data_IF_515967148607
#
_entry.id   IF_515967148607
#
_cell.length_a   1.000
_cell.length_b   1.000
_cell.length_c   1.000
_cell.angle_alpha   90.00
_cell.angle_beta   90.00
_cell.angle_gamma   90.00
#
_symmetry.space_group_name_H-M   'P 1'
#
loop_
_entity.id
_entity.type
_entity.pdbx_description
1 polymer ?
#
# COMPACT_ATOMS: atom_id res chain seq x y z
N UNK A 1 4.28 -2.83 26.97
CA UNK A 1 5.82 -3.11 26.41
C UNK A 1 6.42 -2.86 26.21
N UNK A 2 7.77 -3.82 26.17
CA UNK A 2 8.91 -3.72 25.76
C UNK A 2 9.32 -2.83 23.86
N UNK A 3 9.80 -2.02 24.57
CA UNK A 3 10.04 -1.36 23.87
C UNK A 3 10.34 -1.56 22.21
N UNK A 4 11.17 -2.34 22.08
CA UNK A 4 12.40 -3.20 21.30
C UNK A 4 11.21 -4.28 20.43
N UNK A 5 9.84 -4.82 21.21
CA UNK A 5 8.82 -5.67 20.42
C UNK A 5 8.16 -4.31 19.76
N UNK A 6 7.51 -3.47 20.58
CA UNK A 6 6.74 -2.52 19.60
C UNK A 6 7.64 -1.24 18.69
N UNK A 7 8.61 -1.76 18.27
CA UNK A 7 8.99 -1.43 17.10
C UNK A 7 9.58 -2.26 16.41
N UNK A 8 9.33 -3.36 16.46
CA UNK A 8 9.58 -4.47 15.51
C UNK A 8 7.90 -4.49 14.74
N UNK A 9 7.08 -4.65 15.83
CA UNK A 9 5.60 -5.05 15.38
C UNK A 9 5.24 -4.04 14.48
N UNK A 10 6.03 -2.70 14.67
CA UNK A 10 5.57 -1.47 13.57
C UNK A 10 6.28 -1.64 12.22
N UNK A 11 7.64 -2.18 12.44
CA UNK A 11 8.35 -2.63 11.06
C UNK A 11 7.58 -3.25 10.52
N UNK A 12 7.38 -4.30 10.87
CA UNK A 12 6.57 -5.54 10.13
C UNK A 12 5.58 -4.95 9.86
N UNK A 13 4.73 -4.73 10.07
CA UNK A 13 3.54 -3.94 9.61
C UNK A 13 3.45 -2.87 8.27
N UNK A 14 4.62 -1.79 8.24
CA UNK A 14 5.03 -1.14 7.48
C UNK A 14 5.86 -2.30 6.17
N UNK A 15 6.67 -3.16 6.30
CA UNK A 15 7.02 -4.22 5.38
C UNK A 15 5.86 -5.16 4.35
N UNK A 16 4.77 -5.59 5.53
CA UNK A 16 3.63 -6.33 4.77
C UNK A 16 3.02 -4.70 3.58
N UNK A 17 2.73 -3.51 4.45
CA UNK A 17 2.27 -2.45 3.68
C UNK A 17 3.33 -2.29 2.54
N UNK A 18 4.30 -2.30 2.12
CA UNK A 18 4.94 -1.80 0.98
C UNK A 18 5.04 -2.98 0.36
N UNK A 19 5.31 -4.35 0.81
CA UNK A 19 4.90 -5.20 0.28
C UNK A 19 4.04 -5.66 -0.77
N UNK A 20 2.89 -5.27 -0.22
CA UNK A 20 1.37 -5.72 -1.25
C UNK A 20 1.46 -4.22 -2.03
N UNK A 21 2.32 -2.60 -2.27
CA UNK A 21 2.44 -2.17 -3.00
C UNK A 21 3.06 -2.10 -4.21
N UNK A 22 4.71 -2.64 -3.37
CA UNK A 22 5.55 -3.29 -4.35
C UNK A 22 4.62 -4.11 -5.38
N UNK A 23 4.17 -5.08 -5.18
CA UNK A 23 3.53 -6.43 -6.03
C UNK A 23 2.41 -5.45 -7.11
N UNK A 24 1.64 -4.89 -6.38
CA UNK A 24 0.81 -4.21 -6.98
C UNK A 24 1.53 -3.53 -8.32
N UNK A 25 2.49 -2.29 -7.87
CA UNK A 25 2.65 -1.79 -8.90
C UNK A 25 4.08 -2.74 -10.26
N UNK A 26 4.01 -3.70 -9.75
CA UNK A 26 5.19 -4.36 -10.52
C UNK A 26 4.01 -5.30 -11.38
N UNK A 27 2.43 -5.59 -10.78
CA UNK A 27 1.48 -6.39 -11.79
C UNK A 27 1.31 -5.10 -12.91
N UNK A 28 1.18 -4.13 -12.44
CA UNK A 28 0.71 -2.81 -13.54
C UNK A 28 2.19 -2.46 -14.64
N UNK A 29 3.29 -2.57 -14.36
CA UNK A 29 4.42 -2.42 -14.97
C UNK A 29 4.56 -3.51 -15.91
N UNK A 30 3.61 -4.64 -15.74
CA UNK A 30 3.65 -6.11 -16.62
C UNK A 30 2.37 -6.00 -17.13
N UNK A 31 1.33 -4.87 -17.32
CA UNK A 31 0.53 -4.79 -18.69
C UNK A 31 -1.05 -6.21 -17.72
N UNK A 32 -0.09 -6.37 -16.40
CA UNK A 32 -1.34 -7.52 -16.29
C UNK A 32 -2.48 -7.36 -16.76
N UNK A 33 -3.69 -7.93 -16.57
CA UNK A 33 -5.10 -8.19 -17.05
C UNK A 33 -5.61 -7.93 -15.46
N UNK A 34 -4.82 -8.36 -14.88
CA UNK A 34 -4.99 -8.23 -12.81
C UNK A 34 -5.07 -7.16 -11.98
N UNK A 35 -4.02 -6.03 -12.72
CA UNK A 35 -3.22 -5.02 -12.24
C UNK A 35 -4.80 -3.86 -11.73
N UNK A 36 -6.08 -3.77 -12.10
CA UNK A 36 -6.87 -2.90 -11.39
C UNK A 36 -7.21 -4.09 -10.22
N UNK A 37 -7.31 -4.81 -9.91
CA UNK A 37 -8.04 -5.97 -8.37
C UNK A 37 -6.82 -6.18 -7.87
N UNK A 38 -5.55 -5.83 -8.46
CA UNK A 38 -4.25 -6.13 -7.71
C UNK A 38 -4.30 -4.59 -6.68
N UNK A 39 -4.28 -3.49 -7.08
CA UNK A 39 -4.58 -2.03 -6.81
C UNK A 39 -5.00 -1.78 -5.98
N UNK A 40 -6.58 -2.04 -6.02
CA UNK A 40 -7.64 -2.24 -5.13
C UNK A 40 -7.28 -3.03 -3.87
N UNK A 41 -6.91 -3.85 -4.22
CA UNK A 41 -6.41 -5.08 -3.20
C UNK A 41 -5.18 -4.66 -1.95
N UNK A 42 -4.52 -4.09 -3.07
CA UNK A 42 -3.57 -2.71 -1.96
C UNK A 42 -3.49 -2.07 -1.56
N UNK A 43 -4.80 -0.88 -1.85
CA UNK A 43 -5.33 0.07 -1.29
C UNK A 43 -5.48 -0.33 0.03
N UNK A 44 -6.35 -1.02 0.02
CA UNK A 44 -7.27 -2.23 1.26
C UNK A 44 -6.63 -2.51 2.37
N UNK A 45 -4.93 -3.34 1.72
CA UNK A 45 -4.18 -4.13 2.46
C UNK A 45 -3.60 -2.71 3.25
N UNK A 46 -3.11 -1.65 2.56
CA UNK A 46 -2.52 -0.58 3.13
C UNK A 46 -3.28 0.48 4.38
N UNK A 47 -4.84 0.28 3.54
CA UNK A 47 -5.71 0.84 4.63
C UNK A 47 -5.33 0.01 6.28
N UNK A 48 -5.57 -1.20 5.62
CA UNK A 48 -5.53 -2.07 7.22
C UNK A 48 -4.19 -1.69 7.67
N UNK A 49 -3.06 -1.88 6.91
CA UNK A 49 -1.91 -1.98 8.02
C UNK A 49 -1.64 -0.59 8.57
N UNK A 50 -2.36 0.69 8.54
CA UNK A 50 -2.34 2.25 8.78
C UNK A 50 -3.49 1.71 10.20
N UNK A 51 -4.42 1.16 10.38
CA UNK A 51 -5.48 0.91 11.29
C UNK A 51 -4.78 -0.05 12.41
N UNK A 52 -3.98 -1.22 12.13
CA UNK A 52 -2.90 -1.53 12.69
C UNK A 52 -1.87 -0.76 13.72
N UNK A 53 -1.43 0.35 12.61
CA UNK A 53 -0.37 1.19 13.66
C UNK A 53 -1.05 1.70 14.53
N UNK A 54 -2.49 2.32 14.45
CA UNK A 54 -3.09 2.90 15.38
C UNK A 54 -3.72 1.71 16.26
N UNK A 55 -3.63 0.46 16.77
CA UNK A 55 -3.73 -0.93 17.73
C UNK A 55 -2.63 -0.71 18.28
N UNK A 56 -1.35 -0.84 17.66
CA UNK A 56 -0.21 -0.98 18.14
C UNK A 56 0.28 0.27 18.97
N UNK A 57 -0.61 1.23 19.64
CA UNK A 57 -0.71 2.94 20.09
C UNK A 57 0.20 3.85 19.28
N UNK A 58 0.38 3.92 17.93
CA UNK A 58 0.97 5.15 17.00
C UNK A 58 -0.09 5.88 17.11
N UNK A 59 -0.05 7.52 16.83
CA UNK A 59 -0.92 8.53 16.17
C UNK A 59 -1.23 8.28 15.06
N UNK A 60 -2.05 9.19 14.79
CA UNK A 60 -2.80 9.66 13.02
C UNK A 60 -1.44 9.98 12.46
N UNK A 61 -0.64 10.86 13.54
CA UNK A 61 0.41 11.86 13.06
C UNK A 61 1.92 10.99 12.88
N UNK A 62 2.15 9.21 13.11
CA UNK A 62 2.72 9.05 12.99
C UNK A 62 3.21 8.07 11.78
N UNK A 63 5.15 8.19 11.53
CA UNK A 63 5.38 8.28 10.48
C UNK A 63 4.79 6.92 9.72
N UNK A 64 4.61 5.47 10.59
CA UNK A 64 4.26 4.33 9.73
C UNK A 64 2.71 4.12 9.37
N UNK A 65 1.87 5.33 10.33
CA UNK A 65 0.92 5.21 9.83
C UNK A 65 0.85 6.10 8.11
N UNK A 66 1.26 7.19 8.38
CA UNK A 66 1.11 7.93 6.96
C UNK A 66 1.71 7.50 5.99
N UNK A 67 2.90 6.58 6.20
CA UNK A 67 3.82 5.55 4.93
C UNK A 67 2.32 4.89 4.50
N UNK A 68 1.82 4.36 5.44
CA UNK A 68 0.61 2.98 5.02
C UNK A 68 -0.54 3.75 4.06
N UNK A 69 -0.52 5.30 4.69
CA UNK A 69 -2.05 5.58 3.88
C UNK A 69 -1.64 6.23 2.67
N UNK A 70 -0.11 6.78 2.90
CA UNK A 70 1.00 7.53 1.37
C UNK A 70 0.57 5.90 0.28
N UNK A 71 0.91 4.84 0.61
CA UNK A 71 0.65 3.94 -0.19
C UNK A 71 -0.65 3.78 -0.55
N UNK A 72 -1.51 3.67 0.54
CA UNK A 72 -3.00 3.57 -0.13
C UNK A 72 -3.93 4.24 -0.91
N UNK A 73 -3.43 5.29 -0.93
CA UNK A 73 -3.75 6.23 -1.87
C UNK A 73 -2.90 6.14 -3.03
N UNK A 74 -1.97 6.09 -3.44
CA UNK A 74 -1.26 5.91 -4.58
C UNK A 74 -1.64 4.43 -5.44
N UNK A 75 -2.08 3.72 -4.39
CA UNK A 75 -2.24 2.10 -5.08
C UNK A 75 -4.16 2.57 -5.54
N UNK A 76 -5.11 3.49 -5.08
CA UNK A 76 -6.15 4.35 -5.63
C UNK A 76 -6.29 5.23 -6.67
N UNK A 77 -5.03 5.96 -6.64
CA UNK A 77 -4.91 6.42 -7.81
C UNK A 77 -4.18 5.71 -9.10
N UNK A 78 -3.46 4.39 -9.25
CA UNK A 78 -2.75 3.97 -9.95
C UNK A 78 -4.22 3.04 -10.60
N UNK A 79 -5.71 2.79 -9.61
CA UNK A 79 -6.79 2.01 -10.26
C UNK A 79 -7.68 2.83 -10.56
N UNK A 80 -7.12 3.73 -10.44
CA UNK A 80 -8.61 4.87 -10.96
C UNK A 80 -7.60 5.39 -12.28
N UNK A 81 -6.88 5.68 -12.54
CA UNK A 81 -5.72 5.78 -14.20
C UNK A 81 -6.32 4.17 -15.09
N UNK A 82 -6.00 3.31 -14.17
CA UNK A 82 -6.17 2.20 -14.87
C UNK A 82 -7.82 2.27 -15.03
N UNK A 83 -8.63 2.20 -14.69
CA UNK A 83 -9.77 2.75 -15.27
C UNK A 83 -10.44 3.56 -16.09
N UNK A 84 -9.84 4.58 -15.85
CA UNK A 84 -9.81 5.82 -16.81
C UNK A 84 -9.57 5.33 -18.33
N UNK A 85 -8.08 5.04 -18.52
CA UNK A 85 -7.44 4.19 -19.62
C UNK A 85 -6.33 3.60 -19.73
N UNK A 86 -6.96 1.54 -19.60
CA UNK A 86 -5.84 1.09 -19.45
C UNK A 86 -5.17 0.74 -20.18
N UNK A 87 -4.98 1.77 -21.30
CA UNK A 87 -4.03 1.64 -22.97
C UNK A 87 -2.42 2.88 -22.38
N UNK A 88 -2.58 3.69 -21.11
CA UNK A 88 -2.34 4.74 -21.12
C UNK A 88 -0.80 4.38 -20.30
N UNK A 89 -1.26 3.31 -19.42
CA UNK A 89 0.22 2.23 -18.57
C UNK A 89 1.27 1.53 -19.76
N UNK A 90 0.63 1.37 -21.16
CA UNK A 90 1.42 0.80 -21.69
C UNK A 90 2.60 1.33 -22.17
N UNK A 91 2.55 2.77 -22.27
CA UNK A 91 3.50 3.76 -22.80
C UNK A 91 5.17 3.80 -21.90
N UNK A 92 5.39 3.31 -20.20
CA UNK A 92 5.98 3.70 -19.24
C UNK A 92 6.93 2.51 -19.16
N UNK A 93 7.16 1.53 -20.11
CA UNK A 93 7.96 0.41 -20.19
C UNK A 93 8.76 0.57 -22.30
#
# INVERSE_FOLDING_TARGET
MKKGAYLMEKTNVLEECMNAYKYAVEVVQKNSPLSRDLTQSCAEVCRSCANECLKLGESRSGRTYKMCLDYAELCEEIEQDIQEDPGRLRKLV
#
